data_IF_842701602816
#
_entry.id   IF_842701602816
#
_cell.length_a   1.000
_cell.length_b   1.000
_cell.length_c   1.000
_cell.angle_alpha   90.00
_cell.angle_beta   90.00
_cell.angle_gamma   90.00
#
_symmetry.space_group_name_H-M   'P 1'
#
loop_
_entity.id
_entity.type
_entity.pdbx_description
1 polymer ?
#
# COMPACT_ATOMS: atom_id res chain seq x y z
N UNK A 1 -21.22 23.52 23.71
CA UNK A 1 -21.50 21.92 23.58
C UNK A 1 -21.44 22.05 21.63
N UNK A 2 -20.06 21.66 21.40
CA UNK A 2 -19.82 20.81 20.53
C UNK A 2 -19.71 19.49 20.27
N UNK A 3 -21.09 19.27 19.56
CA UNK A 3 -21.73 17.83 19.03
C UNK A 3 -21.07 17.56 18.17
N UNK A 4 -20.13 16.31 18.47
CA UNK A 4 -19.06 15.80 17.61
C UNK A 4 -19.80 15.52 16.16
N UNK A 5 -19.55 15.84 15.07
CA UNK A 5 -19.62 15.25 13.57
C UNK A 5 -19.06 14.22 13.79
N UNK A 6 -19.87 13.19 14.17
CA UNK A 6 -19.12 11.76 13.97
C UNK A 6 -19.61 11.66 12.70
N UNK A 7 -19.42 11.80 11.89
CA UNK A 7 -19.40 11.60 10.35
C UNK A 7 -19.16 9.97 10.03
N UNK A 8 -20.59 9.72 9.71
CA UNK A 8 -20.97 8.60 9.36
C UNK A 8 -20.02 7.74 8.37
N UNK A 9 -18.83 6.85 8.91
CA UNK A 9 -17.77 6.20 8.49
C UNK A 9 -18.17 5.06 7.57
N UNK A 10 -18.32 5.32 5.73
CA UNK A 10 -18.30 4.75 5.11
C UNK A 10 -17.76 3.05 5.01
N UNK A 11 -18.58 2.09 4.71
CA UNK A 11 -17.74 0.94 4.56
C UNK A 11 -16.79 1.08 3.87
N UNK A 12 -16.35 1.68 2.96
CA UNK A 12 -15.33 2.11 1.61
C UNK A 12 -14.45 2.70 3.06
N UNK A 13 -14.72 3.84 3.67
CA UNK A 13 -13.30 4.25 4.80
C UNK A 13 -12.51 3.44 5.43
N UNK A 14 -13.59 2.61 5.92
CA UNK A 14 -13.14 1.04 6.81
C UNK A 14 -12.73 0.25 6.22
N UNK A 15 -12.55 0.36 4.77
CA UNK A 15 -11.77 -0.77 3.96
C UNK A 15 -10.62 -0.39 3.45
N UNK A 16 -10.19 1.34 3.41
CA UNK A 16 -9.27 2.56 3.17
C UNK A 16 -8.61 2.34 4.33
N UNK A 17 -9.15 2.33 5.85
CA UNK A 17 -7.64 2.06 6.93
C UNK A 17 -7.95 1.00 7.11
N UNK A 18 -8.29 -0.51 6.93
CA UNK A 18 -7.83 -1.45 6.47
C UNK A 18 -7.00 -1.68 6.08
N UNK A 19 -6.71 -1.80 4.75
CA UNK A 19 -5.48 -1.64 3.65
C UNK A 19 -4.54 -0.64 3.55
N UNK A 20 -4.87 0.54 4.81
CA UNK A 20 -4.25 1.61 4.56
C UNK A 20 -2.90 1.20 5.10
N UNK A 21 -2.13 0.06 5.91
CA UNK A 21 -1.06 -0.14 6.39
C UNK A 21 -0.29 -1.13 5.82
N UNK A 22 0.82 -0.97 5.18
CA UNK A 22 1.02 -2.32 5.20
C UNK A 22 1.49 -3.81 5.52
N UNK A 23 1.10 -3.49 6.81
CA UNK A 23 0.96 -4.73 7.72
C UNK A 23 -0.12 -5.33 7.51
N UNK A 24 -1.19 -4.52 7.76
CA UNK A 24 -2.32 -4.97 7.79
C UNK A 24 -3.18 -5.58 6.09
N UNK A 25 -2.51 -5.02 5.10
CA UNK A 25 -2.66 -5.73 3.83
C UNK A 25 -2.19 -6.81 3.63
N UNK A 26 -0.64 -7.08 3.83
CA UNK A 26 -0.17 -8.54 4.07
C UNK A 26 -1.13 -9.62 5.38
N UNK A 27 -1.60 -8.92 6.10
CA UNK A 27 -2.48 -9.99 7.25
C UNK A 27 -3.71 -10.34 6.43
N UNK A 28 -4.01 -9.23 5.54
CA UNK A 28 -5.70 -9.82 4.93
C UNK A 28 -5.23 -10.35 3.66
N UNK A 29 -4.16 -10.42 3.17
CA UNK A 29 -3.63 -11.06 2.19
C UNK A 29 -3.79 -12.41 2.57
N UNK A 30 -2.94 -12.93 3.69
CA UNK A 30 -2.86 -14.07 4.46
C UNK A 30 -3.91 -14.73 4.95
N UNK A 31 -4.81 -13.79 5.71
CA UNK A 31 -6.65 -14.64 5.67
C UNK A 31 -7.52 -14.76 5.35
N UNK A 32 -7.28 -14.02 3.56
CA UNK A 32 -8.19 -14.47 2.72
C UNK A 32 -7.58 -15.23 1.65
N UNK A 33 -6.14 -15.80 1.31
CA UNK A 33 -5.66 -16.37 0.72
C UNK A 33 -5.48 -16.17 -0.60
N UNK A 34 -5.15 -14.09 -0.84
CA UNK A 34 -5.20 -14.18 -1.62
C UNK A 34 -4.02 -13.89 -2.26
N UNK A 35 -4.00 -14.65 -3.46
CA UNK A 35 -2.46 -14.30 -4.34
C UNK A 35 -2.10 -13.12 -4.65
N UNK A 36 -1.23 -12.85 -3.84
CA UNK A 36 -0.57 -11.63 -4.06
C UNK A 36 0.97 -12.29 -5.02
N UNK A 37 1.16 -12.10 -5.87
CA UNK A 37 2.74 -12.81 -6.71
C UNK A 37 3.05 -11.54 -5.97
N UNK A 38 3.99 -12.21 -5.22
CA UNK A 38 5.29 -10.85 -4.25
C UNK A 38 6.45 -10.95 -5.37
N UNK A 39 6.59 -11.78 -6.73
CA UNK A 39 7.42 -11.09 -7.43
C UNK A 39 7.29 -10.27 -8.25
N UNK A 40 7.93 -9.12 -8.53
CA UNK A 40 7.28 -8.31 -9.59
C UNK A 40 8.30 -9.20 -10.92
N UNK A 41 7.68 -9.23 -11.73
CA UNK A 41 8.15 -9.45 -13.07
C UNK A 41 9.75 -9.11 -13.24
N UNK A 42 10.47 -9.72 -13.46
CA UNK A 42 12.07 -9.31 -13.92
C UNK A 42 12.49 -7.73 -14.37
N UNK A 43 11.29 -7.37 -15.39
CA UNK A 43 11.40 -6.25 -15.94
C UNK A 43 11.31 -4.98 -15.29
N UNK A 44 10.00 -5.53 -14.45
CA UNK A 44 9.25 -3.92 -13.72
C UNK A 44 10.48 -4.09 -12.52
N UNK A 45 11.09 -5.28 -11.66
CA UNK A 45 12.02 -5.22 -10.81
C UNK A 45 13.45 -4.15 -11.22
N UNK A 46 13.61 -4.57 -12.54
CA UNK A 46 14.85 -3.84 -13.45
C UNK A 46 14.38 -2.57 -13.67
N UNK A 47 13.11 -2.32 -13.92
CA UNK A 47 12.59 -0.41 -14.05
C UNK A 47 13.15 -0.08 -13.18
N UNK A 48 12.27 -0.71 -11.58
CA UNK A 48 12.82 0.37 -10.38
C UNK A 48 13.72 0.38 -10.15
N UNK A 49 14.52 -0.24 -10.21
CA UNK A 49 16.25 -0.19 -9.86
C UNK A 49 16.84 0.72 -10.40
N UNK A 50 16.26 0.89 -11.83
CA UNK A 50 16.96 2.10 -12.85
C UNK A 50 16.31 3.33 -12.44
N UNK A 51 15.59 3.86 -11.72
CA UNK A 51 14.77 4.54 -11.83
C UNK A 51 15.65 5.11 -10.52
N UNK A 52 15.72 4.01 -8.92
CA UNK A 52 16.56 4.50 -8.14
C UNK A 52 17.99 4.98 -8.59
N UNK A 53 18.44 4.45 -9.26
CA UNK A 53 20.03 4.66 -9.76
C UNK A 53 20.33 6.13 -9.96
N UNK A 54 18.87 6.46 -10.70
CA UNK A 54 19.25 7.79 -11.44
C UNK A 54 18.93 8.72 -10.70
N UNK A 55 18.06 8.61 -9.34
CA UNK A 55 17.61 9.52 -8.23
C UNK A 55 18.77 9.57 -7.30
N UNK A 56 19.76 8.38 -7.31
CA UNK A 56 20.56 8.66 -6.52
C UNK A 56 22.04 9.58 -7.20
N UNK A 57 21.93 9.29 -8.48
CA UNK A 57 22.82 9.97 -9.48
C UNK A 57 22.71 11.42 -9.73
N UNK A 58 21.87 12.18 -9.37
CA UNK A 58 21.34 13.09 -8.74
C UNK A 58 21.60 13.97 -7.81
N UNK A 59 21.89 13.30 -6.83
CA UNK A 59 22.56 14.16 -5.53
C UNK A 59 24.06 14.28 -5.43
N UNK A 60 24.71 15.33 -5.68
CA UNK A 60 25.83 15.60 -5.67
C UNK A 60 26.69 15.30 -4.11
#
# INVERSE_FOLDING_TARGET
MTRERAGHKTPADAVRELIGTEGNRRHVHKLLGLAVDPKLPPTLASLLEAIGKAEDDKTP
#
